data_IF_198853800231
#
_entry.id   IF_198853800231
#
_cell.length_a   1.000
_cell.length_b   1.000
_cell.length_c   1.000
_cell.angle_alpha   90.00
_cell.angle_beta   90.00
_cell.angle_gamma   90.00
#
_symmetry.space_group_name_H-M   'P 1'
#
loop_
_entity.id
_entity.type
_entity.pdbx_description
1 polymer ?
#
# COMPACT_ATOMS: atom_id res chain seq x y z
N UNK A 1 -12.01 -3.19 -6.08
CA UNK A 1 -11.24 -3.02 -6.90
C UNK A 1 -9.76 -2.16 -6.75
N UNK A 2 -8.95 -2.42 -7.98
CA UNK A 2 -7.29 -1.89 -7.92
C UNK A 2 -7.56 -0.91 -9.19
N UNK A 3 -7.15 -0.04 -9.50
CA UNK A 3 -6.84 1.14 -10.36
C UNK A 3 -5.53 1.44 -10.32
N UNK A 4 -4.45 0.80 -11.38
CA UNK A 4 -3.82 1.44 -12.12
C UNK A 4 -3.33 2.79 -12.42
N UNK A 5 -2.56 3.67 -11.48
CA UNK A 5 -2.41 5.40 -12.21
C UNK A 5 -0.99 5.52 -12.63
N UNK A 6 -0.35 4.95 -12.90
CA UNK A 6 1.07 5.02 -13.64
C UNK A 6 2.19 4.12 -12.94
N UNK A 7 3.14 3.39 -13.87
CA UNK A 7 4.29 2.29 -13.45
C UNK A 7 5.21 2.77 -13.58
N UNK A 8 6.59 2.77 -13.20
CA UNK A 8 7.69 3.00 -13.25
C UNK A 8 8.73 2.06 -13.14
N UNK A 9 10.18 1.93 -13.93
CA UNK A 9 10.99 0.26 -13.51
C UNK A 9 12.01 0.80 -13.75
N UNK A 10 12.65 0.48 -12.85
CA UNK A 10 14.45 0.63 -12.39
C UNK A 10 14.61 -0.71 -13.10
N UNK A 11 15.89 -0.48 -13.94
CA UNK A 11 16.37 -1.81 -14.56
C UNK A 11 17.58 -1.43 -14.23
N UNK A 12 18.59 -2.82 -13.91
CA UNK A 12 19.85 -2.93 -13.91
C UNK A 12 20.33 -4.77 -14.40
N UNK A 13 20.13 -4.78 -15.84
CA UNK A 13 20.06 -5.79 -16.84
C UNK A 13 21.49 -6.61 -15.95
N UNK A 14 22.45 -5.67 -16.35
CA UNK A 14 23.44 -6.66 -16.23
C UNK A 14 23.84 -7.31 -14.68
N UNK A 15 23.06 -7.10 -13.76
CA UNK A 15 22.46 -7.76 -12.20
C UNK A 15 21.07 -8.34 -12.23
N UNK A 16 20.68 -8.64 -13.44
CA UNK A 16 19.14 -9.39 -13.63
C UNK A 16 18.35 -9.03 -12.75
N UNK A 17 18.34 -7.28 -11.85
CA UNK A 17 17.48 -7.12 -11.08
C UNK A 17 16.61 -5.81 -11.90
N UNK A 18 15.15 -5.97 -11.39
CA UNK A 18 14.69 -4.70 -11.84
C UNK A 18 13.90 -4.03 -10.03
N UNK A 19 13.22 -2.82 -10.52
CA UNK A 19 12.27 -2.47 -9.31
C UNK A 19 11.28 -1.97 -10.07
N UNK A 20 10.12 -2.30 -9.79
CA UNK A 20 8.27 -1.62 -10.50
C UNK A 20 7.82 -1.07 -9.07
N UNK A 21 7.76 0.23 -9.90
CA UNK A 21 6.91 1.10 -8.65
C UNK A 21 5.88 1.43 -9.20
N UNK A 22 4.54 0.90 -9.03
CA UNK A 22 3.15 1.47 -9.35
C UNK A 22 2.23 1.95 -8.42
N UNK A 23 1.88 3.17 -9.00
CA UNK A 23 0.40 3.81 -8.50
C UNK A 23 -1.19 3.37 -8.14
N UNK A 24 -1.49 3.08 -7.21
CA UNK A 24 -2.61 2.23 -7.43
C UNK A 24 -3.40 3.25 -6.45
N UNK A 25 -5.27 2.83 -6.94
CA UNK A 25 -5.86 3.36 -5.78
C UNK A 25 -6.98 2.16 -5.92
N UNK A 26 -7.04 1.81 -4.19
CA UNK A 26 -7.76 0.97 -3.73
C UNK A 26 -8.90 1.31 -3.91
N UNK A 27 -10.24 0.71 -4.33
CA UNK A 27 -11.87 1.11 -3.57
C UNK A 27 -12.28 0.05 -3.21
N UNK A 28 -12.81 0.31 -1.99
CA UNK A 28 -13.59 -1.03 -1.45
C UNK A 28 -14.66 -0.18 -1.00
N UNK A 29 -16.28 -0.94 -1.00
CA UNK A 29 -17.15 -0.56 -0.39
C UNK A 29 -17.90 -0.91 0.67
N UNK A 30 -18.29 -0.54 1.97
CA UNK A 30 -18.54 -0.77 2.91
C UNK A 30 -20.32 -0.38 3.18
N UNK A 31 -21.02 -0.93 4.21
CA UNK A 31 -21.75 -0.78 4.98
C UNK A 31 -21.21 -0.54 6.32
N UNK A 32 -21.70 0.74 7.06
CA UNK A 32 -21.50 1.31 8.19
C UNK A 32 -21.94 1.89 9.02
N UNK A 33 -22.94 1.58 10.10
CA UNK A 33 -24.12 1.98 10.37
C UNK A 33 -25.14 2.14 9.73
N UNK A 34 -25.33 1.38 8.97
CA UNK A 34 -26.56 1.19 7.79
C UNK A 34 -26.45 2.06 6.60
N UNK A 35 -25.01 2.70 6.51
CA UNK A 35 -24.61 4.00 5.73
C UNK A 35 -23.75 3.31 5.11
N UNK A 36 -23.91 3.07 3.30
CA UNK A 36 -23.31 2.73 2.06
C UNK A 36 -22.50 3.79 1.70
N UNK A 37 -21.11 3.39 2.34
CA UNK A 37 -19.69 4.35 1.81
C UNK A 37 -18.42 3.56 0.78
N UNK A 38 -18.15 4.00 -0.24
CA UNK A 38 -17.09 3.75 -0.83
C UNK A 38 -15.65 4.29 -0.15
N UNK A 39 -14.64 3.48 -0.41
CA UNK A 39 -13.31 3.98 0.59
C UNK A 39 -12.44 3.71 -0.55
N UNK A 40 -11.76 5.19 -1.30
CA UNK A 40 -10.90 5.18 -2.15
C UNK A 40 -9.43 5.19 -0.84
N UNK A 41 -8.44 4.64 -1.33
CA UNK A 41 -7.33 4.24 -0.92
C UNK A 41 -6.04 4.40 -1.64
N UNK A 42 -5.42 5.74 -1.54
CA UNK A 42 -4.07 5.56 -2.89
C UNK A 42 -2.75 5.31 -1.94
N UNK A 43 -1.92 4.37 -2.75
CA UNK A 43 -0.28 4.01 -2.55
C UNK A 43 0.30 3.72 -3.79
N UNK A 44 1.54 3.26 -3.48
CA UNK A 44 2.29 2.48 -4.60
C UNK A 44 2.62 0.96 -3.78
N UNK A 45 2.68 0.21 -4.94
CA UNK A 45 3.05 -1.07 -4.95
C UNK A 45 4.40 -1.10 -5.44
N UNK A 46 5.64 -1.73 -4.42
CA UNK A 46 6.47 -1.65 -4.72
C UNK A 46 6.73 -3.47 -5.04
N UNK A 47 7.52 -4.00 -5.92
CA UNK A 47 7.96 -4.91 -6.79
C UNK A 47 9.43 -5.33 -7.52
N UNK A 48 9.83 -6.54 -6.38
CA UNK A 48 11.62 -6.52 -6.44
C UNK A 48 10.98 -7.74 -7.24
N UNK A 49 11.77 -7.80 -8.88
CA UNK A 49 12.34 -8.82 -9.82
C UNK A 49 13.62 -9.35 -9.87
N UNK A 50 13.48 -9.99 -9.99
CA UNK A 50 14.97 -10.89 -10.54
C UNK A 50 14.92 -11.65 -11.53
N UNK A 51 15.79 -11.56 -12.38
CA UNK A 51 15.94 -12.64 -14.24
C UNK A 51 16.24 -14.04 -13.32
N UNK A 52 15.76 -14.82 -13.78
CA UNK A 52 15.66 -16.38 -13.52
C UNK A 52 15.66 -16.64 -15.52
N UNK A 53 16.75 -17.29 -15.64
CA UNK A 53 17.16 -17.23 -17.36
C UNK A 53 16.65 -16.31 -18.50
N UNK A 54 15.36 -16.68 -18.61
CA UNK A 54 14.52 -15.71 -19.46
C UNK A 54 13.39 -15.22 -19.20
N UNK A 55 12.90 -15.76 -18.20
CA UNK A 55 12.08 -14.93 -17.21
C UNK A 55 12.11 -13.93 -16.30
N UNK A 56 11.42 -12.48 -16.02
CA UNK A 56 11.64 -11.93 -15.00
C UNK A 56 10.31 -12.37 -13.83
N UNK A 57 10.99 -12.89 -12.34
CA UNK A 57 9.78 -13.18 -11.51
C UNK A 57 9.84 -12.16 -10.40
N UNK A 58 8.80 -11.87 -9.58
CA UNK A 58 8.11 -11.25 -8.41
C UNK A 58 8.88 -11.89 -7.34
N UNK A 59 10.18 -11.15 -6.51
CA UNK A 59 10.65 -11.58 -5.49
C UNK A 59 9.53 -11.40 -4.12
N UNK A 60 9.73 -10.02 -4.28
CA UNK A 60 8.99 -8.89 -3.19
C UNK A 60 7.78 -8.26 -3.37
N UNK A 61 7.11 -8.18 -2.93
CA UNK A 61 6.02 -6.76 -2.78
C UNK A 61 5.88 -6.65 -1.75
N UNK A 62 5.89 -4.65 -1.59
CA UNK A 62 4.80 -4.15 -0.63
C UNK A 62 4.39 -3.22 -1.19
N UNK A 63 3.48 -2.63 -0.23
CA UNK A 63 3.17 -1.35 -0.55
C UNK A 63 3.17 -0.65 0.55
N UNK A 64 2.80 1.05 0.44
CA UNK A 64 2.93 2.09 1.22
C UNK A 64 1.61 2.28 0.72
N UNK A 65 0.71 3.04 1.97
CA UNK A 65 -0.21 3.66 1.73
C UNK A 65 -0.12 5.45 2.15
N UNK A 66 -0.98 6.25 1.08
CA UNK A 66 -0.32 7.89 0.91
C UNK A 66 -1.69 8.30 1.61
N UNK A 67 -2.70 7.61 1.48
CA UNK A 67 -3.95 8.72 1.54
C UNK A 67 -5.21 7.91 1.18
N UNK A 68 -5.89 8.00 2.03
CA UNK A 68 -7.29 7.81 1.59
C UNK A 68 -8.22 8.79 2.33
N UNK A 69 -9.69 8.55 1.33
CA UNK A 69 -10.88 9.31 1.33
C UNK A 69 -12.05 8.37 1.21
N UNK A 70 -13.21 8.82 2.26
CA UNK A 70 -14.67 7.93 2.17
C UNK A 70 -15.33 8.85 0.88
N UNK A 71 -15.97 8.06 0.93
CA UNK A 71 -17.36 8.76 -0.74
C UNK A 71 -18.36 7.89 -0.46
N UNK A 72 -19.55 8.90 -0.15
CA UNK A 72 -21.13 8.34 0.11
C UNK A 72 -21.23 7.86 -1.16
N UNK A 73 -22.10 6.82 -1.28
CA UNK A 73 -22.76 6.46 -2.11
C UNK A 73 -23.94 7.16 -2.65
N UNK A 74 -24.54 7.83 -1.58
CA UNK A 74 -26.09 8.20 -1.74
C UNK A 74 -25.57 9.91 -2.08
N UNK A 75 -24.46 10.15 -1.99
CA UNK A 75 -23.75 11.31 -2.28
C UNK A 75 -23.78 12.53 -1.48
N UNK A 76 -24.24 12.14 -0.13
CA UNK A 76 -24.78 12.80 0.86
C UNK A 76 -24.59 12.61 2.73
N UNK A 77 -24.18 11.37 2.73
CA UNK A 77 -24.38 10.71 4.18
C UNK A 77 -22.89 10.09 4.25
N UNK A 78 -22.12 10.51 5.16
CA UNK A 78 -20.88 9.53 5.59
C UNK A 78 -20.71 9.22 7.47
N UNK A 79 -20.86 8.30 7.98
CA UNK A 79 -20.32 7.95 8.85
C UNK A 79 -19.93 8.99 9.84
N UNK A 80 -20.14 9.30 10.98
CA UNK A 80 -19.36 10.37 11.83
C UNK A 80 -18.79 9.36 12.78
N UNK A 81 -17.12 9.72 12.86
CA UNK A 81 -16.35 8.74 13.81
C UNK A 81 -15.55 10.09 14.75
N UNK A 82 -15.47 9.65 16.19
CA UNK A 82 -14.90 10.25 17.11
C UNK A 82 -13.27 10.15 16.59
N UNK A 83 -12.66 11.37 16.84
CA UNK A 83 -11.11 11.94 16.23
C UNK A 83 -10.28 10.55 16.48
N UNK A 84 -10.56 10.63 18.51
CA UNK A 84 -9.56 9.07 18.86
C UNK A 84 -9.62 8.10 18.35
N UNK A 85 -10.64 7.30 17.82
CA UNK A 85 -11.31 6.34 17.35
C UNK A 85 -10.33 6.14 16.06
N UNK A 86 -10.71 6.89 15.07
CA UNK A 86 -9.43 7.42 13.98
C UNK A 86 -7.95 7.07 13.97
N UNK A 87 -7.49 7.76 15.30
CA UNK A 87 -6.64 8.36 15.73
C UNK A 87 -5.61 6.87 15.57
N UNK A 88 -6.15 5.29 16.02
CA UNK A 88 -5.43 4.76 16.78
C UNK A 88 -5.02 4.14 15.19
N UNK A 89 -5.43 4.44 13.64
CA UNK A 89 -5.22 3.73 12.47
C UNK A 89 -4.06 4.63 11.96
N UNK A 90 -3.10 4.58 11.11
CA UNK A 90 -2.28 4.88 10.36
C UNK A 90 -2.78 5.87 9.06
N UNK A 91 -2.53 7.22 9.41
CA UNK A 91 -3.07 8.35 8.37
C UNK A 91 -3.19 8.04 6.66
N UNK A 92 -1.85 7.25 6.36
CA UNK A 92 -2.17 6.84 4.57
C UNK A 92 -2.92 6.27 4.59
N UNK A 93 -3.80 5.12 5.22
CA UNK A 93 -5.27 3.96 5.33
C UNK A 93 -5.90 3.94 6.24
N UNK A 94 -6.00 5.46 6.85
CA UNK A 94 -6.97 5.50 8.39
C UNK A 94 -8.58 5.46 7.65
N UNK A 95 -9.25 5.80 6.99
CA UNK A 95 -10.31 4.98 6.90
C UNK A 95 -10.56 3.08 6.58
N UNK A 96 -9.78 3.09 5.00
CA UNK A 96 -10.37 1.71 5.03
C UNK A 96 -9.59 0.93 6.16
N UNK A 97 -8.24 1.37 7.04
CA UNK A 97 -8.28 0.35 8.80
C UNK A 97 -9.21 0.13 9.33
N UNK A 98 -10.23 0.75 9.53
CA UNK A 98 -11.42 1.79 10.41
C UNK A 98 -12.26 0.39 10.06
N UNK A 99 -12.33 0.88 9.19
CA UNK A 99 -13.71 -0.10 8.30
C UNK A 99 -13.30 -1.55 8.03
N UNK A 100 -12.29 -1.96 7.56
CA UNK A 100 -11.71 -3.53 7.97
C UNK A 100 -12.01 -3.67 9.23
N UNK A 101 -11.67 -3.02 10.18
CA UNK A 101 -11.71 -3.53 11.83
C UNK A 101 -13.01 -3.60 11.98
N UNK A 102 -13.92 -3.25 11.69
CA UNK A 102 -15.14 -2.85 12.30
C UNK A 102 -15.83 -4.22 11.67
N UNK A 103 -15.55 -4.37 10.28
CA UNK A 103 -15.62 -6.48 9.71
C UNK A 103 -15.02 -7.80 9.63
N UNK A 104 -14.28 -7.05 10.79
CA UNK A 104 -13.26 -8.05 11.82
C UNK A 104 -12.18 -8.71 11.11
N UNK A 105 -11.60 -8.16 10.38
CA UNK A 105 -10.06 -7.89 9.93
C UNK A 105 -8.89 -7.70 10.94
N UNK A 106 -8.23 -8.76 10.97
CA UNK A 106 -6.85 -7.61 12.22
C UNK A 106 -6.18 -6.64 11.21
N UNK A 107 -5.66 -5.29 11.78
CA UNK A 107 -5.37 -4.51 11.35
C UNK A 107 -3.63 -4.24 11.96
N UNK A 108 -3.04 -4.55 10.39
CA UNK A 108 -1.88 -4.24 10.30
C UNK A 108 -1.14 -2.46 10.73
N UNK A 109 -1.39 -2.51 12.06
CA UNK A 109 -1.03 -0.99 12.31
C UNK A 109 0.33 -0.18 11.94
N UNK A 110 1.34 -1.30 11.41
CA UNK A 110 3.08 -0.58 11.04
C UNK A 110 2.83 -1.07 9.90
N UNK A 111 2.02 -1.04 8.75
CA UNK A 111 2.00 -0.78 7.38
C UNK A 111 2.86 0.70 6.87
N UNK A 112 3.98 0.47 6.23
CA UNK A 112 4.84 1.60 5.69
C UNK A 112 3.99 2.51 5.42
N UNK A 113 3.76 3.83 6.02
CA UNK A 113 3.36 5.13 5.45
C UNK A 113 4.77 6.06 5.57
N UNK A 114 4.17 6.97 4.42
CA UNK A 114 5.40 8.05 4.16
C UNK A 114 5.78 8.96 5.93
N UNK A 115 7.16 9.10 5.27
CA UNK A 115 8.27 9.49 6.31
C UNK A 115 8.15 9.20 7.82
N UNK A 116 7.89 7.50 7.60
CA UNK A 116 8.15 6.50 9.06
C UNK A 116 9.78 5.79 8.72
N UNK A 117 10.35 5.09 9.49
CA UNK A 117 11.30 4.91 9.27
C UNK A 117 11.58 3.51 8.57
N UNK A 118 10.08 2.79 8.18
CA UNK A 118 10.06 1.72 7.13
C UNK A 118 10.06 2.38 5.52
N UNK A 119 9.47 3.78 5.25
CA UNK A 119 9.95 4.10 4.12
C UNK A 119 11.31 4.15 4.21
N UNK A 120 12.36 4.97 4.72
CA UNK A 120 13.44 4.78 4.45
C UNK A 120 14.41 3.21 3.96
N UNK A 121 14.11 2.56 4.94
CA UNK A 121 14.27 0.91 4.77
C UNK A 121 13.95 0.97 3.26
N UNK A 122 12.69 0.79 2.64
CA UNK A 122 12.44 0.40 1.16
C UNK A 122 13.17 1.52 0.52
N UNK A 123 13.68 1.97 0.48
CA UNK A 123 14.66 2.87 -0.33
C UNK A 123 15.77 2.65 -0.28
N UNK A 124 16.56 2.57 0.72
CA UNK A 124 17.38 1.65 0.88
C UNK A 124 17.89 0.08 -0.12
N UNK A 125 16.28 -0.32 0.45
CA UNK A 125 16.35 -1.87 -0.15
C UNK A 125 16.68 -2.05 -1.75
N UNK A 126 15.60 -0.87 -2.46
CA UNK A 126 15.14 -0.23 -3.41
C UNK A 126 16.78 -0.51 -4.38
N UNK A 127 17.67 0.48 -3.71
CA UNK A 127 18.89 0.76 -4.14
C UNK A 127 19.98 -0.33 -3.93
N UNK A 128 19.77 -1.50 -2.88
CA UNK A 128 20.65 -2.52 -2.78
C UNK A 128 20.35 -3.63 -3.53
N UNK A 129 18.85 -3.89 -4.37
CA UNK A 129 18.40 -4.49 -4.74
C UNK A 129 19.23 -4.42 -6.06
N UNK A 130 18.77 -3.19 -6.29
CA UNK A 130 19.45 -3.07 -8.03
C UNK A 130 21.01 -2.95 -8.15
N UNK A 131 21.72 -2.41 -7.02
CA UNK A 131 22.97 -3.26 -7.14
C UNK A 131 23.27 -4.62 -7.06
N UNK A 132 22.45 -5.86 -6.92
CA UNK A 132 22.42 -7.18 -6.68
C UNK A 132 22.68 -7.95 -5.53
N UNK A 133 23.04 -7.06 -4.49
CA UNK A 133 22.50 -6.96 -3.28
C UNK A 133 21.36 -8.35 -2.65
N UNK A 134 21.20 -9.27 -2.32
CA UNK A 134 20.04 -10.21 -1.72
C UNK A 134 19.03 -9.23 -0.43
N UNK A 135 18.33 -9.31 -0.66
CA UNK A 135 17.54 -8.32 0.48
C UNK A 135 16.63 -10.27 1.32
N UNK A 136 16.47 -9.57 2.62
CA UNK A 136 15.08 -9.71 3.38
C UNK A 136 14.65 -8.72 3.01
N UNK A 137 13.22 -8.66 3.07
CA UNK A 137 12.08 -7.84 3.54
C UNK A 137 11.21 -8.14 4.43
N UNK A 138 11.01 -9.53 4.67
CA UNK A 138 10.56 -10.01 5.73
C UNK A 138 10.55 -9.00 7.28
N UNK A 139 10.87 -8.22 7.49
CA UNK A 139 11.31 -7.12 8.74
C UNK A 139 9.71 -6.96 8.92
N UNK A 140 9.61 -8.20 10.56
CA UNK A 140 8.67 -8.20 11.35
C UNK A 140 9.03 -6.88 12.52
#
# INVERSE_FOLDING_TARGET
>A
MHRENGTLVDLNLAKGRAVGKMKATITQRFEIDGLSVDIECDGRFIFWFKREGNEWKAQYKRVFYEKDKMIPVDEKTVPVFEKEELAKYPKGYQYLAMAQHKIGHPILLDLPTVNKEAFYKMYEAIHDWLEGKDLNLFWD
#
